data_IF_047204079319
#
_entry.id   IF_047204079319
#
_cell.length_a   1.000
_cell.length_b   1.000
_cell.length_c   1.000
_cell.angle_alpha   90.00
_cell.angle_beta   90.00
_cell.angle_gamma   90.00
#
_symmetry.space_group_name_H-M   'P 1'
#
loop_
_entity.id
_entity.type
_entity.pdbx_description
1 polymer ?
#
# COMPACT_ATOMS: atom_id res chain seq x y z
N UNK A 1 6.36 5.17 -2.14
CA UNK A 1 4.87 5.42 -1.34
C UNK A 1 5.11 6.81 -0.79
N UNK A 2 5.94 7.07 0.44
CA UNK A 2 6.43 7.82 0.98
C UNK A 2 6.59 9.09 0.29
N UNK A 3 7.07 9.07 -0.89
CA UNK A 3 7.38 10.11 -2.06
C UNK A 3 6.16 10.58 -2.10
N UNK A 4 5.41 9.71 -2.78
CA UNK A 4 3.83 9.98 -3.11
C UNK A 4 2.95 11.03 -2.28
N UNK A 5 3.13 10.74 -0.91
CA UNK A 5 2.70 11.70 0.40
C UNK A 5 2.81 12.86 0.63
N UNK A 6 4.37 12.99 0.60
CA UNK A 6 4.91 14.31 0.38
C UNK A 6 4.90 14.99 -0.28
N UNK A 7 5.07 14.46 -2.18
CA UNK A 7 4.25 15.42 -3.14
C UNK A 7 3.02 15.41 -3.09
N UNK A 8 2.32 15.17 -2.59
CA UNK A 8 0.51 15.26 -2.28
C UNK A 8 0.79 16.29 -0.87
N UNK A 9 1.11 17.25 -0.31
CA UNK A 9 0.54 17.81 0.78
C UNK A 9 -0.16 17.42 1.72
N UNK A 10 0.02 15.93 1.95
CA UNK A 10 -0.42 14.94 3.26
C UNK A 10 -2.34 15.21 2.72
N UNK A 11 -2.50 15.51 2.04
CA UNK A 11 -4.30 15.61 1.51
C UNK A 11 -4.72 14.20 1.56
N UNK A 12 -5.62 13.45 2.75
CA UNK A 12 -6.21 12.25 2.76
C UNK A 12 -6.82 11.80 1.51
N UNK A 13 -7.68 12.39 0.51
CA UNK A 13 -7.75 12.36 -0.35
C UNK A 13 -7.01 12.17 -1.78
N UNK A 14 -5.99 12.68 -1.83
CA UNK A 14 -4.58 12.28 -2.38
C UNK A 14 -4.26 10.91 -2.52
N UNK A 15 -3.68 11.16 -1.05
CA UNK A 15 -2.88 9.89 -0.73
C UNK A 15 -4.07 8.02 -0.48
N UNK A 16 -5.61 8.52 -0.82
CA UNK A 16 -6.16 7.23 -0.67
C UNK A 16 -6.32 6.95 -2.52
N UNK A 17 -6.29 7.88 -2.96
CA UNK A 17 -6.93 7.78 -4.71
C UNK A 17 -4.87 7.39 -5.08
N UNK A 18 -3.93 7.44 -4.86
CA UNK A 18 -2.99 7.03 -5.39
C UNK A 18 -2.30 5.59 -4.30
N UNK A 19 -2.84 5.63 -3.57
CA UNK A 19 -2.99 3.94 -2.14
C UNK A 19 -3.51 2.91 -3.93
N UNK A 20 -4.56 3.35 -4.21
CA UNK A 20 -5.34 2.57 -4.32
C UNK A 20 -4.94 2.31 -6.01
N UNK A 21 -4.55 3.31 -6.89
CA UNK A 21 -3.45 3.43 -7.91
C UNK A 21 -1.88 2.29 -8.25
N UNK A 22 -1.66 2.61 -6.84
CA UNK A 22 -0.26 1.93 -6.33
C UNK A 22 -0.07 0.30 -6.60
N UNK A 23 -1.61 -0.23 -6.23
CA UNK A 23 -1.73 -1.63 -6.27
C UNK A 23 -1.30 -2.44 -7.05
N UNK A 24 -0.11 -3.33 -7.74
CA UNK A 24 0.46 -4.21 -8.47
C UNK A 24 1.14 -2.71 -9.89
N UNK A 25 1.09 -1.81 -9.21
CA UNK A 25 1.76 -0.73 -10.47
C UNK A 25 3.29 -0.47 -9.62
N UNK A 26 4.32 -0.02 -10.01
CA UNK A 26 5.21 0.61 -10.16
C UNK A 26 5.40 2.06 -9.73
N UNK A 27 6.09 2.36 -8.72
CA UNK A 27 5.93 3.50 -7.62
C UNK A 27 6.00 4.99 -8.74
N UNK A 28 6.90 4.47 -9.86
CA UNK A 28 7.38 5.77 -10.53
C UNK A 28 6.10 5.58 -11.49
N UNK A 29 5.17 5.07 -11.84
CA UNK A 29 4.43 4.87 -12.76
C UNK A 29 3.08 5.22 -12.30
N UNK A 30 3.03 5.06 -10.63
CA UNK A 30 1.92 5.61 -9.78
C UNK A 30 2.07 7.27 -9.78
N UNK A 31 2.99 7.76 -9.35
CA UNK A 31 3.62 9.04 -9.08
C UNK A 31 2.68 9.92 -10.17
N UNK A 32 3.39 9.61 -11.83
CA UNK A 32 2.93 10.14 -12.71
C UNK A 32 1.87 10.20 -13.05
N UNK A 33 0.91 8.66 -12.97
CA UNK A 33 -0.25 8.71 -13.43
C UNK A 33 -1.31 9.87 -12.10
N UNK A 34 -0.87 9.93 -10.69
CA UNK A 34 -1.23 10.74 -9.61
C UNK A 34 -1.54 11.86 -9.95
N UNK A 35 -0.05 12.63 -10.32
CA UNK A 35 0.38 14.23 -10.76
C UNK A 35 -0.71 14.17 -12.32
N UNK A 36 -0.83 13.40 -12.38
CA UNK A 36 -1.66 13.65 -13.97
C UNK A 36 -3.01 13.94 -13.82
N UNK A 37 -3.37 13.02 -12.71
CA UNK A 37 -4.54 12.92 -12.49
C UNK A 37 -5.39 13.78 -11.81
N UNK A 38 -4.64 14.60 -10.52
CA UNK A 38 -4.66 15.92 -10.16
C UNK A 38 -4.55 16.87 -10.22
N UNK A 39 -3.64 17.20 -10.96
CA UNK A 39 -3.96 18.24 -11.76
C UNK A 39 -5.11 18.71 -12.70
N UNK A 40 -6.05 17.43 -12.97
CA UNK A 40 -7.32 18.19 -13.48
C UNK A 40 -8.43 17.82 -12.30
N UNK A 41 -8.40 16.93 -11.40
CA UNK A 41 -9.49 16.67 -10.60
C UNK A 41 -9.05 16.35 -8.78
N UNK A 42 -8.38 17.16 -8.48
CA UNK A 42 -7.66 16.41 -6.96
C UNK A 42 -8.77 16.65 -5.82
N UNK A 43 -9.78 16.68 -6.15
CA UNK A 43 -11.17 16.64 -4.76
C UNK A 43 -11.93 15.53 -5.24
N UNK A 44 -12.78 14.99 -4.61
CA UNK A 44 -13.92 13.94 -4.69
C UNK A 44 -14.79 14.71 -5.70
N UNK A 45 -15.26 16.41 -5.16
CA UNK A 45 -16.31 16.93 -5.98
C UNK A 45 -15.67 16.63 -7.71
N UNK A 46 -14.61 16.81 -8.01
CA UNK A 46 -14.15 17.62 -9.44
C UNK A 46 -14.00 15.69 -10.03
N UNK A 47 -13.49 15.06 -9.04
CA UNK A 47 -13.54 13.16 -9.88
C UNK A 47 -14.38 12.82 -10.17
N UNK A 48 -15.18 12.75 -9.25
CA UNK A 48 -16.53 12.02 -9.57
C UNK A 48 -17.56 12.62 -10.89
N UNK A 49 -17.31 13.74 -11.21
CA UNK A 49 -18.18 14.19 -12.47
C UNK A 49 -16.99 14.06 -13.65
N UNK A 50 -15.60 13.46 -13.51
CA UNK A 50 -15.36 13.25 -14.23
C UNK A 50 -15.27 11.96 -15.03
N UNK A 51 -15.45 11.93 -16.54
CA UNK A 51 -15.66 10.55 -17.41
C UNK A 51 -15.04 9.61 -16.93
N UNK A 52 -15.45 8.42 -17.20
CA UNK A 52 -14.35 7.21 -16.53
C UNK A 52 -13.52 7.10 -17.81
N UNK A 53 -13.87 7.14 -18.95
CA UNK A 53 -12.58 7.25 -19.96
C UNK A 53 -11.37 8.46 -20.09
N UNK A 54 -12.06 9.57 -19.54
CA UNK A 54 -10.90 10.68 -19.25
C UNK A 54 -10.11 10.40 -18.13
N UNK A 55 -10.60 9.37 -16.94
CA UNK A 55 -9.94 9.21 -15.93
C UNK A 55 -8.88 8.28 -16.61
N UNK A 56 -9.78 6.72 -16.89
CA UNK A 56 -8.54 6.07 -17.63
C UNK A 56 -7.06 6.19 -18.64
N UNK A 57 -7.86 7.21 -19.11
CA UNK A 57 -6.58 8.40 -19.96
C UNK A 57 -5.58 8.68 -19.21
N UNK A 58 -5.94 9.32 -17.80
CA UNK A 58 -4.93 10.44 -17.03
C UNK A 58 -4.44 9.31 -16.44
N UNK A 59 -4.58 8.16 -15.86
CA UNK A 59 -4.32 7.20 -15.18
C UNK A 59 -3.45 6.03 -15.68
N UNK A 60 -3.44 6.09 -17.13
CA UNK A 60 -2.56 5.06 -17.89
C UNK A 60 -0.88 5.42 -17.95
N UNK A 61 -0.11 4.11 -17.43
CA UNK A 61 -0.69 3.09 -17.66
C UNK A 61 -0.46 2.02 -16.60
N UNK A 62 -1.33 2.57 -15.72
CA UNK A 62 -1.59 1.93 -14.13
C UNK A 62 -1.56 0.80 -14.55
N UNK A 63 -1.08 -0.20 -13.53
CA UNK A 63 -1.70 -1.85 -13.61
C UNK A 63 -3.45 -1.69 -13.73
N UNK A 64 -4.33 -2.17 -14.76
CA UNK A 64 -5.73 -2.50 -14.38
C UNK A 64 -6.38 -1.13 -14.17
N UNK A 65 -5.82 -0.24 -15.10
CA UNK A 65 -6.43 1.18 -14.92
C UNK A 65 -7.70 1.54 -15.48
N UNK A 66 -8.34 0.32 -15.86
CA UNK A 66 -9.82 0.57 -16.62
C UNK A 66 -10.64 0.45 -15.34
N UNK A 67 -10.01 -0.90 -14.67
CA UNK A 67 -11.27 -1.27 -13.44
C UNK A 67 -10.52 -0.11 -12.14
N UNK A 68 -9.62 0.53 -11.97
CA UNK A 68 -9.34 1.49 -11.12
C UNK A 68 -10.17 2.89 -11.40
N UNK A 69 -10.54 3.06 -13.24
CA UNK A 69 -10.83 4.49 -13.41
C UNK A 69 -12.21 4.52 -12.87
N UNK A 70 -12.84 3.37 -12.84
CA UNK A 70 -14.22 3.17 -12.92
C UNK A 70 -14.38 3.19 -10.63
N UNK A 71 -13.62 2.64 -10.28
CA UNK A 71 -13.39 2.48 -8.35
C UNK A 71 -13.49 4.13 -7.90
N UNK A 72 -12.13 4.72 -9.21
CA UNK A 72 -11.61 6.10 -8.79
C UNK A 72 -13.28 6.99 -8.58
N UNK A 73 -13.87 7.05 -9.63
CA UNK A 73 -14.80 7.61 -9.89
C UNK A 73 -16.14 7.78 -8.45
N UNK A 74 -16.17 5.97 -8.96
CA UNK A 74 -17.56 5.79 -7.74
C UNK A 74 -17.11 6.25 -6.13
N UNK A 75 -15.89 5.34 -5.93
CA UNK A 75 -15.04 5.51 -4.38
C UNK A 75 -15.65 7.37 -4.37
N UNK A 76 -15.50 8.50 -5.47
CA UNK A 76 -15.39 9.74 -5.37
C UNK A 76 -16.97 10.34 -4.71
N UNK A 77 -17.41 9.43 -5.46
CA UNK A 77 -19.21 9.95 -5.63
C UNK A 77 -19.38 9.16 -4.24
N UNK A 78 -19.24 8.34 -3.64
CA UNK A 78 -19.80 7.69 -1.58
C UNK A 78 -18.98 8.53 -1.15
N UNK A 79 -17.93 8.92 -1.35
CA UNK A 79 -17.23 9.62 0.23
C UNK A 79 -18.18 11.31 -0.30
N UNK A 80 -18.90 11.68 -1.19
CA UNK A 80 -19.56 13.05 -1.13
C UNK A 80 -20.90 12.66 -0.99
N UNK A 81 -21.45 11.28 -0.63
CA UNK A 81 -22.77 11.10 -0.67
C UNK A 81 -23.27 10.81 0.89
N UNK A 82 -21.95 10.29 1.11
CA UNK A 82 -22.43 9.28 2.90
C UNK A 82 -20.53 10.37 3.50
N UNK A 83 -20.05 10.26 3.16
CA UNK A 83 -18.88 10.97 3.94
C UNK A 83 -18.50 12.56 3.87
N UNK A 84 -19.48 13.55 3.28
CA UNK A 84 -19.35 15.08 3.54
C UNK A 84 -18.66 15.34 2.26
N UNK A 85 -17.50 14.56 1.61
CA UNK A 85 -16.52 14.61 0.68
C UNK A 85 -14.99 14.61 1.53
N UNK A 86 -15.63 13.85 2.65
CA UNK A 86 -14.06 13.53 3.40
C UNK A 86 -13.77 11.93 3.47
N UNK A 87 -12.47 11.95 3.86
CA UNK A 87 -11.99 10.24 3.46
C UNK A 87 -12.02 9.67 5.02
N UNK A 88 -12.91 8.54 5.40
CA UNK A 88 -13.16 7.64 6.99
C UNK A 88 -11.81 8.23 7.13
N UNK A 89 -11.95 7.84 8.57
CA UNK A 89 -10.57 7.65 9.05
C UNK A 89 -10.35 6.23 10.11
N UNK A 90 -11.32 5.15 9.83
CA UNK A 90 -11.84 3.59 10.38
C UNK A 90 -11.49 2.89 9.54
N UNK A 91 -10.74 1.27 9.45
CA UNK A 91 -10.59 0.57 8.59
C UNK A 91 -11.52 0.02 8.36
N UNK A 92 -12.91 -0.05 8.79
CA UNK A 92 -14.14 -0.92 8.41
C UNK A 92 -14.69 0.40 7.03
N UNK A 93 -15.02 1.52 7.47
CA UNK A 93 -15.38 2.46 6.17
C UNK A 93 -14.38 2.50 5.22
N UNK A 94 -13.22 2.74 5.29
CA UNK A 94 -12.39 2.74 4.17
C UNK A 94 -12.49 1.35 3.32
N UNK A 95 -12.79 0.19 3.94
CA UNK A 95 -12.75 -1.58 3.08
C UNK A 95 -13.58 -1.75 2.39
N UNK A 96 -15.01 -0.78 2.89
CA UNK A 96 -16.02 -0.87 2.68
C UNK A 96 -16.09 0.30 1.39
N UNK A 97 -15.06 0.75 0.78
CA UNK A 97 -14.95 1.77 -0.53
C UNK A 97 -14.52 0.92 -1.56
N UNK A 98 -15.13 1.21 -2.98
CA UNK A 98 -14.72 0.48 -4.19
C UNK A 98 -13.31 0.04 -4.48
N UNK A 99 -12.68 -0.85 -4.23
CA UNK A 99 -11.28 -0.98 -4.78
C UNK A 99 -10.23 -1.32 -3.55
N UNK A 100 -10.74 -0.82 -2.50
CA UNK A 100 -9.62 -0.44 -0.99
C UNK A 100 -9.84 -1.39 -0.31
N UNK A 101 -8.71 -2.38 -0.23
CA UNK A 101 -8.59 -3.86 0.41
C UNK A 101 -8.01 -3.52 1.83
N UNK A 102 -7.80 -4.22 2.51
CA UNK A 102 -7.34 -4.29 3.62
C UNK A 102 -5.82 -3.71 3.80
N UNK A 103 -4.86 -3.65 2.79
CA UNK A 103 -4.12 -3.63 3.02
C UNK A 103 -3.89 -2.03 2.47
N UNK A 104 -4.92 -1.39 1.46
CA UNK A 104 -4.80 -0.35 0.93
C UNK A 104 -5.35 0.48 2.20
N UNK A 105 -6.26 0.28 2.93
CA UNK A 105 -7.09 0.87 4.01
C UNK A 105 -6.06 0.89 5.24
N UNK A 106 -5.01 0.14 5.10
CA UNK A 106 -4.44 0.02 6.28
C UNK A 106 -3.20 1.52 6.29
N UNK A 107 -2.57 1.14 4.74
CA UNK A 107 -1.28 2.42 3.88
C UNK A 107 -2.33 3.28 4.62
N UNK A 108 -3.87 3.61 4.00
CA UNK A 108 -3.98 5.12 4.20
C UNK A 108 -4.15 5.48 5.62
N UNK A 109 -4.41 4.68 6.72
CA UNK A 109 -4.46 4.74 8.38
C UNK A 109 -3.36 5.74 8.24
N UNK A 110 -2.08 4.88 8.26
CA UNK A 110 -0.60 5.15 8.38
C UNK A 110 -0.11 6.39 7.69
N UNK A 111 -0.25 6.38 6.61
CA UNK A 111 0.15 7.83 5.49
C UNK A 111 -0.91 9.31 6.07
N UNK A 112 -2.29 8.93 6.20
CA UNK A 112 -3.30 10.39 6.07
C UNK A 112 -3.45 10.29 7.57
N UNK A 113 -3.92 8.87 8.40
CA UNK A 113 -4.57 9.63 9.33
C UNK A 113 -3.03 9.39 10.49
N UNK A 114 -1.69 9.21 10.29
CA UNK A 114 -0.74 8.61 11.22
C UNK A 114 -0.71 7.65 12.24
N UNK A 115 -2.00 6.77 11.83
CA UNK A 115 -2.33 5.48 12.92
C UNK A 115 -1.13 4.97 13.32
N UNK A 116 -0.89 4.98 14.77
CA UNK A 116 -0.16 4.19 14.90
C UNK A 116 -0.35 2.79 15.74
N UNK A 117 -1.66 2.39 14.99
CA UNK A 117 -2.78 1.03 15.51
C UNK A 117 -2.79 0.45 14.27
N UNK A 118 -2.11 0.96 12.99
CA UNK A 118 -2.25 -0.04 12.16
C UNK A 118 -1.18 -0.58 11.11
N UNK A 119 -1.23 -2.13 10.78
CA UNK A 119 0.39 -2.89 10.10
C UNK A 119 0.02 -2.82 8.96
N UNK A 120 0.12 -2.45 7.69
CA UNK A 120 0.17 -2.55 5.92
C UNK A 120 1.05 -3.71 5.79
N UNK A 121 0.79 -4.91 5.32
CA UNK A 121 0.98 -6.00 5.08
C UNK A 121 0.82 -5.93 3.60
N UNK A 122 1.95 -6.13 3.46
CA UNK A 122 1.73 -6.52 1.01
C UNK A 122 2.82 -8.14 1.09
N UNK A 123 3.00 -8.56 0.01
CA UNK A 123 3.67 -9.18 -0.39
C UNK A 123 5.41 -9.79 0.26
N UNK A 124 6.20 -8.44 0.34
CA UNK A 124 7.31 -8.03 1.09
C UNK A 124 7.23 -8.25 2.78
N UNK A 125 6.14 -7.99 3.21
CA UNK A 125 5.61 -8.03 5.06
C UNK A 125 5.45 -9.60 5.08
N UNK A 126 5.14 -10.37 4.23
CA UNK A 126 4.25 -10.77 4.62
C UNK A 126 5.56 -12.46 4.11
N UNK A 127 6.14 -11.93 3.36
CA UNK A 127 7.37 -13.06 2.93
C UNK A 127 8.28 -12.71 3.49
N UNK A 128 9.06 -11.85 4.15
CA UNK A 128 10.18 -11.43 4.95
C UNK A 128 9.88 -11.87 6.18
N UNK A 129 8.59 -11.22 7.15
CA UNK A 129 8.02 -11.97 8.40
C UNK A 129 8.46 -13.62 8.77
N UNK A 130 7.49 -14.09 7.51
CA UNK A 130 8.01 -15.74 7.47
C UNK A 130 9.00 -16.27 7.38
N UNK A 131 9.93 -15.45 6.38
CA UNK A 131 11.53 -15.68 6.55
C UNK A 131 12.01 -15.23 7.74
N UNK A 132 11.96 -14.84 8.33
CA UNK A 132 12.59 -14.03 9.86
C UNK A 132 11.94 -15.10 10.48
N UNK A 133 11.25 -15.88 10.74
CA UNK A 133 10.48 -16.70 11.73
C UNK A 133 9.59 -15.71 12.92
N UNK A 134 9.30 -14.62 12.54
CA UNK A 134 8.69 -13.68 13.36
C UNK A 134 7.46 -14.20 13.50
N UNK A 135 6.74 -14.97 12.01
CA UNK A 135 5.12 -15.35 12.36
C UNK A 135 5.44 -16.61 11.21
N UNK A 136 4.62 -17.49 11.38
CA UNK A 136 4.55 -19.05 11.04
C UNK A 136 2.90 -18.60 10.22
N UNK A 137 2.34 -18.00 8.75
CA UNK A 137 1.34 -17.48 8.53
C UNK A 137 1.11 -18.09 7.00
N UNK A 138 0.29 -17.89 6.46
CA UNK A 138 -0.21 -18.98 4.91
C UNK A 138 -0.53 -17.68 4.17
N UNK A 139 -1.62 -16.33 4.59
CA UNK A 139 -1.84 -15.48 4.08
C UNK A 139 -1.69 -13.70 4.62
N UNK A 140 -1.35 -12.85 3.75
CA UNK A 140 -0.75 -11.70 4.46
C UNK A 140 -2.09 -11.07 5.81
N UNK A 141 -3.70 -11.38 5.67
CA UNK A 141 -4.27 -11.10 6.69
C UNK A 141 -3.81 -12.12 7.97
N UNK A 142 -3.35 -13.10 7.89
CA UNK A 142 -2.99 -13.74 8.91
C UNK A 142 -1.67 -13.08 9.80
N UNK A 143 -0.62 -12.51 8.65
CA UNK A 143 0.33 -12.28 8.86
C UNK A 143 0.39 -10.99 10.11
N UNK A 144 -0.87 -9.89 9.63
CA UNK A 144 -1.31 -8.69 10.06
C UNK A 144 -1.52 -9.12 11.26
N UNK A 145 -2.27 -9.90 12.08
CA UNK A 145 -2.97 -10.91 13.33
C UNK A 145 -1.63 -11.17 13.84
N UNK A 146 -0.90 -11.61 13.16
CA UNK A 146 0.02 -12.41 14.11
C UNK A 146 1.37 -11.38 14.65
N UNK A 147 1.35 -10.24 13.41
CA UNK A 147 2.62 -9.49 13.76
C UNK A 147 1.82 -8.17 14.78
N UNK A 148 0.65 -7.93 15.03
CA UNK A 148 0.13 -7.14 16.10
C UNK A 148 0.66 -7.61 17.34
N UNK A 149 0.99 -8.85 17.85
CA UNK A 149 1.20 -9.91 19.02
C UNK A 149 2.71 -10.13 18.87
N UNK A 150 3.58 -9.96 18.02
CA UNK A 150 5.13 -10.66 18.05
C UNK A 150 6.12 -9.27 17.72
N UNK A 151 5.43 -8.00 16.89
CA UNK A 151 6.15 -6.90 16.88
C UNK A 151 5.64 -5.56 17.75
N UNK A 152 6.38 -4.80 18.69
CA UNK A 152 6.31 -4.09 19.53
C UNK A 152 5.47 -2.59 18.64
N UNK A 153 4.32 -1.94 19.60
CA UNK A 153 3.63 -1.01 18.60
C UNK A 153 4.08 0.21 18.01
N UNK A 154 5.19 0.47 18.39
CA UNK A 154 5.99 1.30 18.20
C UNK A 154 6.38 1.05 16.63
N UNK A 155 6.59 -0.08 16.14
CA UNK A 155 7.13 -0.17 15.09
C UNK A 155 6.43 -0.61 13.73
N UNK A 156 4.62 -0.59 14.31
CA UNK A 156 3.71 -1.63 13.11
C UNK A 156 3.60 -0.08 12.19
N UNK A 157 3.57 1.33 11.96
CA UNK A 157 3.48 2.07 10.88
C UNK A 157 4.77 1.79 10.12
N UNK A 158 6.01 1.68 11.07
CA UNK A 158 6.89 1.43 9.95
C UNK A 158 7.36 0.12 8.94
N UNK A 159 6.64 -0.81 9.88
CA UNK A 159 7.71 -2.23 9.02
C UNK A 159 7.15 -2.53 7.40
N UNK A 160 6.20 -1.62 6.81
CA UNK A 160 5.65 -1.64 5.60
C UNK A 160 7.11 -0.89 5.06
N UNK A 161 7.30 -0.10 4.93
CA UNK A 161 8.41 1.10 4.95
C UNK A 161 10.10 -0.16 4.94
N UNK A 162 10.25 -0.16 5.73
CA UNK A 162 11.25 -1.12 5.90
C UNK A 162 11.36 -2.40 5.46
N UNK A 163 10.22 -3.42 5.40
CA UNK A 163 10.44 -4.51 4.64
C UNK A 163 10.19 -4.41 3.13
N UNK A 164 9.30 -3.55 2.53
CA UNK A 164 9.44 -3.42 1.41
C UNK A 164 10.96 -3.32 0.59
N UNK A 165 11.00 -2.04 1.70
CA UNK A 165 12.77 -1.80 0.74
C UNK A 165 13.66 -2.53 1.08
N UNK A 166 13.75 -3.39 2.33
CA UNK A 166 14.52 -4.99 2.31
C UNK A 166 14.27 -5.77 1.44
N UNK A 167 12.94 -6.01 1.16
CA UNK A 167 11.87 -6.81 0.38
C UNK A 167 13.02 -6.67 -1.44
N UNK A 168 13.11 -5.16 -1.54
CA UNK A 168 12.91 -4.69 -2.96
C UNK A 168 14.60 -5.30 -3.58
N UNK A 169 15.54 -4.74 -2.63
CA UNK A 169 17.02 -4.66 -2.40
C UNK A 169 17.55 -6.21 -2.37
N UNK A 170 17.25 -6.76 -1.06
CA UNK A 170 18.21 -8.05 -0.42
C UNK A 170 17.16 -9.45 0.01
N UNK A 171 16.31 -9.04 0.28
CA UNK A 171 15.46 -10.42 0.36
C UNK A 171 14.58 -10.80 -0.66
N UNK A 172 14.71 -10.69 -1.73
CA UNK A 172 14.02 -10.85 -3.01
C UNK A 172 13.33 -12.03 -3.07
N UNK A 173 11.99 -12.40 -3.47
CA UNK A 173 11.11 -13.16 -3.64
C UNK A 173 12.10 -14.57 -3.76
N UNK A 174 12.17 -14.49 -5.10
CA UNK A 174 13.73 -15.31 -6.01
C UNK A 174 15.23 -15.40 -5.90
N UNK A 175 16.07 -15.94 -5.66
CA UNK A 175 17.67 -15.57 -5.30
C UNK A 175 17.57 -14.45 -4.27
N UNK A 176 17.23 -14.47 -3.36
CA UNK A 176 17.45 -13.54 -1.64
C UNK A 176 19.28 -13.82 -1.78
N UNK A 177 19.53 -11.86 -1.91
CA UNK A 177 21.15 -12.11 -1.24
C UNK A 177 21.59 -12.21 -0.14
N UNK A 178 21.61 -13.52 0.39
CA UNK A 178 22.06 -13.86 1.97
C UNK A 178 23.13 -13.16 2.24
N UNK A 179 23.92 -13.65 0.95
CA UNK A 179 25.77 -13.28 1.54
C UNK A 179 25.63 -11.91 1.88
N UNK A 180 25.18 -10.93 1.55
CA UNK A 180 25.22 -9.37 1.73
C UNK A 180 23.98 -9.14 2.53
N UNK A 181 23.01 -10.09 3.08
CA UNK A 181 22.33 -9.72 4.25
C UNK A 181 22.66 -9.37 5.57
N UNK A 182 23.05 -7.94 6.14
CA UNK A 182 23.44 -8.20 7.53
C UNK A 182 22.82 -8.67 8.76
N UNK A 183 21.70 -9.13 8.65
CA UNK A 183 20.62 -10.09 9.13
C UNK A 183 20.96 -11.54 9.26
N UNK A 184 21.75 -12.44 8.07
CA UNK A 184 21.49 -13.66 7.64
C UNK A 184 22.29 -14.55 8.52
N UNK A 185 22.91 -13.82 9.81
CA UNK A 185 23.53 -14.72 10.92
C UNK A 185 22.28 -15.58 11.70
N UNK A 186 21.18 -14.15 11.78
CA UNK A 186 20.11 -13.96 13.02
C UNK A 186 19.03 -14.54 11.66
N UNK A 187 18.89 -14.90 10.59
CA UNK A 187 17.55 -15.32 9.99
C UNK A 187 17.55 -16.84 9.95
N UNK A 188 16.74 -17.67 10.03
CA UNK A 188 16.38 -18.78 10.36
C UNK A 188 16.18 -19.76 8.91
N UNK A 189 16.05 -19.00 8.02
CA UNK A 189 15.81 -18.88 6.72
C UNK A 189 16.99 -18.70 5.24
N UNK A 190 17.65 -18.41 6.29
CA UNK A 190 19.61 -17.59 5.68
C UNK A 190 20.38 -19.22 4.87
N UNK A 191 20.07 -20.24 5.77
CA UNK A 191 21.05 -21.32 5.32
C UNK A 191 20.26 -22.45 4.42
N UNK A 192 18.89 -21.99 4.42
CA UNK A 192 18.39 -22.75 2.99
C UNK A 192 18.79 -21.95 1.42
N UNK A 193 19.09 -20.81 1.43
CA UNK A 193 19.30 -20.29 0.36
C UNK A 193 21.03 -19.78 0.45
N UNK A 194 21.92 -19.72 1.41
CA UNK A 194 23.86 -20.19 1.40
C UNK A 194 23.83 -21.53 0.75
N UNK A 195 23.07 -21.95 0.81
CA UNK A 195 23.50 -23.97 0.44
C UNK A 195 22.75 -24.60 -0.78
N UNK A 196 21.95 -23.96 -1.56
CA UNK A 196 21.31 -23.65 -2.47
C UNK A 196 22.50 -22.98 -3.81
N UNK A 197 23.00 -22.97 -3.95
CA UNK A 197 24.29 -22.31 -4.76
C UNK A 197 25.57 -23.33 -4.95
#
# INVERSE_FOLDING_TARGET
MEKISESQKEDPFQILISALLSARTQDATTLAASTRLFAVADTPGRLSKLPVKRIERLIYPVSFYRNKAVFVRDLSRILLERHGGRVPSTLEELTALPGVGRKTANLVMILAFRSTESICVDIHVHRISNRLGWVRTRTPEQTEQALYRAIQRRWWPLINLYLVTWGQNTCRPVYPRCQACVISNDCPSATRFLRSR
#
